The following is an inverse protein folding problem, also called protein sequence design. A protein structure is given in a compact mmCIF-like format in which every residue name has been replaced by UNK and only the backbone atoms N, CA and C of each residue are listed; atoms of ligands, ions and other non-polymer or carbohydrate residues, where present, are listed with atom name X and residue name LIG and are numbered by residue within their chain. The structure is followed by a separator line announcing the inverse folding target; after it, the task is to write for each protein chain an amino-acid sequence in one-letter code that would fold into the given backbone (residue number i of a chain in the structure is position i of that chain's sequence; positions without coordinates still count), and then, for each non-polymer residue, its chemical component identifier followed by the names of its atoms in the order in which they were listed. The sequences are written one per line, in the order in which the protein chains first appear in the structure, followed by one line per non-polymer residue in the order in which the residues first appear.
data_IF_241335661877
#
_entry.id   IF_241335661877
#
_cell.length_a   1.000
_cell.length_b   1.000
_cell.length_c   1.000
_cell.angle_alpha   90.00
_cell.angle_beta   90.00
_cell.angle_gamma   90.00
#
_symmetry.space_group_name_H-M   'P 1'
#
loop_
_entity.id
_entity.type
_entity.pdbx_description
1 polymer ?
#
# COMPACT_ATOMS: atom_id res chain seq x y z
N UNK A 1 -18.88 -1.13 24.70
CA UNK A 1 -18.96 -0.61 23.29
C UNK A 1 -17.47 -0.48 23.06
N UNK A 2 -16.40 -0.08 23.25
CA UNK A 2 -15.59 -0.53 22.56
C UNK A 2 -14.74 -1.05 23.40
N UNK A 3 -14.38 -2.16 24.52
CA UNK A 3 -13.84 -3.27 24.34
C UNK A 3 -14.66 -4.41 24.21
N UNK A 4 -13.89 -5.45 23.09
CA UNK A 4 -14.61 -6.56 22.98
C UNK A 4 -15.39 -7.19 23.98
N UNK A 5 -14.84 -7.76 24.94
CA UNK A 5 -15.08 -8.35 26.12
C UNK A 5 -16.75 -7.92 26.61
N UNK A 6 -16.78 -6.44 26.49
CA UNK A 6 -18.08 -6.37 27.39
C UNK A 6 -19.14 -5.90 25.67
N UNK A 7 -18.42 -5.55 24.90
CA UNK A 7 -19.18 -6.09 23.55
C UNK A 7 -19.89 -7.26 23.27
N UNK A 8 -19.16 -8.20 23.52
CA UNK A 8 -19.56 -9.21 23.33
C UNK A 8 -20.99 -9.71 24.35
N UNK A 9 -20.73 -9.53 25.49
CA UNK A 9 -21.96 -9.44 26.48
C UNK A 9 -23.18 -8.89 25.82
N UNK A 10 -23.00 -7.71 25.38
CA UNK A 10 -23.92 -6.90 24.94
C UNK A 10 -24.43 -7.78 23.23
N UNK A 11 -24.01 -8.55 22.73
CA UNK A 11 -24.23 -9.36 21.57
C UNK A 11 -24.97 -10.71 22.42
N UNK A 12 -24.53 -11.14 23.14
CA UNK A 12 -25.07 -12.13 24.25
C UNK A 12 -26.05 -11.92 24.57
N UNK A 13 -26.26 -10.81 25.26
CA UNK A 13 -27.96 -10.18 25.93
C UNK A 13 -28.98 -9.88 25.01
N UNK A 14 -28.71 -9.41 23.67
CA UNK A 14 -29.90 -9.73 22.46
C UNK A 14 -29.67 -10.94 22.16
N UNK A 15 -29.37 -12.00 22.24
CA UNK A 15 -29.33 -13.36 21.95
C UNK A 15 -28.90 -13.61 20.94
N UNK A 16 -27.64 -12.88 20.22
CA UNK A 16 -26.90 -12.94 19.46
C UNK A 16 -25.58 -13.91 19.65
N UNK A 17 -25.02 -14.82 18.47
CA UNK A 17 -23.99 -15.27 18.93
C UNK A 17 -22.40 -14.49 18.46
N UNK A 18 -21.61 -14.95 19.46
CA UNK A 18 -20.36 -14.05 19.26
C UNK A 18 -19.23 -14.47 18.50
N UNK A 19 -19.20 -13.95 17.55
CA UNK A 19 -18.51 -13.86 16.31
C UNK A 19 -17.29 -14.28 16.44
N UNK A 20 -16.17 -14.98 16.12
CA UNK A 20 -14.76 -15.82 16.59
C UNK A 20 -14.48 -16.20 15.10
N UNK A 21 -12.75 -16.14 15.41
CA UNK A 21 -11.94 -16.65 14.07
C UNK A 21 -10.82 -17.09 14.86
N UNK A 22 -10.07 -17.74 14.05
CA UNK A 22 -8.62 -18.46 14.26
C UNK A 22 -7.69 -16.91 14.16
N UNK A 23 -6.93 -16.82 14.77
CA UNK A 23 -5.48 -16.33 14.47
C UNK A 23 -4.63 -16.60 13.32
N UNK A 24 -4.25 -15.83 12.17
CA UNK A 24 -3.38 -16.30 11.31
C UNK A 24 -2.19 -15.99 12.24
N UNK A 25 -1.78 -14.74 13.04
CA UNK A 25 -0.50 -14.93 13.85
C UNK A 25 -0.30 -15.77 14.68
N UNK A 26 -1.34 -15.89 15.50
CA UNK A 26 -1.13 -16.77 17.34
C UNK A 26 -2.10 -18.39 16.76
N UNK A 27 -2.44 -18.91 16.27
CA UNK A 27 -3.13 -19.94 15.77
C UNK A 27 -4.65 -20.00 16.81
N UNK A 28 -4.60 -19.06 17.80
CA UNK A 28 -5.56 -19.14 19.07
C UNK A 28 -7.03 -18.16 18.35
N UNK A 29 -7.97 -18.94 19.05
CA UNK A 29 -9.54 -18.68 19.28
C UNK A 29 -9.41 -17.16 19.21
N UNK A 30 -10.06 -16.30 18.69
CA UNK A 30 -10.41 -15.01 18.93
C UNK A 30 -11.70 -14.08 18.17
N UNK A 31 -11.84 -13.01 18.88
CA UNK A 31 -13.27 -12.53 18.86
C UNK A 31 -12.96 -11.62 17.75
N UNK A 32 -14.19 -12.35 16.41
CA UNK A 32 -13.92 -11.38 15.47
C UNK A 32 -14.98 -10.07 14.86
N UNK A 33 -14.75 -9.29 16.20
CA UNK A 33 -15.09 -7.50 16.30
C UNK A 33 -14.65 -7.01 15.69
N UNK A 34 -13.61 -6.67 14.36
CA UNK A 34 -13.04 -5.63 13.64
C UNK A 34 -14.19 -5.32 12.63
N UNK A 35 -13.62 -4.41 12.59
CA UNK A 35 -14.42 -3.59 11.71
C UNK A 35 -14.39 -4.49 9.85
N UNK A 36 -13.25 -5.01 9.87
CA UNK A 36 -13.31 -5.92 8.63
C UNK A 36 -13.05 -7.25 9.00
N UNK A 37 -14.16 -7.56 9.97
CA UNK A 37 -13.90 -9.01 9.80
C UNK A 37 -15.63 -9.22 9.16
N UNK A 38 -15.58 -10.49 8.74
CA UNK A 38 -16.67 -11.02 7.59
C UNK A 38 -18.29 -11.04 8.50
N UNK A 39 -17.70 -12.12 9.86
CA UNK A 39 -18.65 -12.04 10.93
C UNK A 39 -19.31 -10.81 11.15
N UNK A 40 -18.69 -9.96 11.75
CA UNK A 40 -19.25 -8.56 12.14
C UNK A 40 -19.83 -7.60 11.23
N UNK A 41 -19.11 -7.81 10.15
CA UNK A 41 -20.11 -7.25 8.75
C UNK A 41 -21.63 -7.84 8.33
N UNK A 42 -21.46 -8.96 8.69
CA UNK A 42 -22.72 -10.22 8.24
C UNK A 42 -23.52 -8.88 9.49
N UNK A 43 -23.31 -9.13 11.15
CA UNK A 43 -23.93 -8.31 12.34
C UNK A 43 -24.46 -6.77 11.98
N UNK A 44 -23.66 -6.06 11.67
CA UNK A 44 -23.84 -5.06 11.18
C UNK A 44 -24.71 -4.46 9.98
N UNK A 45 -25.04 -5.97 8.81
CA UNK A 45 -26.01 -5.98 7.95
C UNK A 45 -27.21 -6.79 8.41
N UNK A 46 -27.46 -7.06 9.58
CA UNK A 46 -28.41 -7.63 10.31
C UNK A 46 -30.02 -7.49 9.81
N UNK A 47 -31.06 -8.14 9.55
CA UNK A 47 -32.49 -7.61 9.32
C UNK A 47 -32.84 -7.14 11.09
N UNK A 48 -32.26 -7.69 11.42
CA UNK A 48 -32.07 -6.88 13.84
C UNK A 48 -31.63 -5.79 13.37
N UNK A 49 -32.79 -4.62 13.29
CA UNK A 49 -32.49 -3.54 13.69
C UNK A 49 -31.60 -3.22 14.94
N UNK A 50 -32.12 -3.63 15.65
CA UNK A 50 -31.55 -3.72 16.76
C UNK A 50 -29.77 -4.08 17.20
N UNK A 51 -29.55 -5.46 16.38
CA UNK A 51 -28.44 -5.87 16.21
C UNK A 51 -27.46 -4.85 15.79
N UNK A 52 -27.76 -4.25 14.03
CA UNK A 52 -27.69 -3.95 13.50
C UNK A 52 -26.85 -1.90 13.88
N UNK A 53 -27.69 -1.53 14.70
CA UNK A 53 -27.65 -0.04 15.20
C UNK A 53 -26.58 -0.38 16.18
N UNK A 54 -26.38 -2.11 17.54
CA UNK A 54 -25.74 -1.98 18.40
C UNK A 54 -23.85 -2.15 17.62
N UNK A 55 -23.97 -2.60 16.51
CA UNK A 55 -22.99 -2.55 15.44
C UNK A 55 -22.19 -1.48 15.28
N UNK A 56 -23.33 -0.40 14.61
CA UNK A 56 -23.11 0.85 14.06
C UNK A 56 -22.37 1.72 15.47
N UNK A 57 -23.36 1.95 16.68
CA UNK A 57 -22.78 2.52 17.63
C UNK A 57 -21.52 2.03 17.86
N UNK A 58 -20.78 0.59 18.13
CA UNK A 58 -19.67 0.28 18.47
C UNK A 58 -18.94 0.75 17.36
N UNK A 59 -18.88 1.09 15.98
CA UNK A 59 -17.88 1.37 15.13
C UNK A 59 -17.64 2.88 15.96
N UNK A 60 -19.10 3.90 15.74
CA UNK A 60 -18.88 4.82 15.96
C UNK A 60 -18.02 5.27 17.41
N UNK A 61 -18.13 4.61 18.48
CA UNK A 61 -17.37 4.92 19.95
C UNK A 61 -16.18 4.41 19.36
N UNK A 62 -15.76 2.94 18.61
CA UNK A 62 -14.47 2.68 18.58
C UNK A 62 -13.51 4.00 17.43
N UNK A 63 -14.19 4.55 16.74
CA UNK A 63 -13.84 5.76 16.27
C UNK A 63 -13.51 6.48 16.73
N UNK A 64 -12.76 6.57 18.16
CA UNK A 64 -11.78 7.85 18.64
C UNK A 64 -10.63 7.99 18.55
N UNK A 65 -9.75 7.38 17.07
CA UNK A 65 -8.30 7.80 17.22
C UNK A 65 -8.39 9.43 16.57
N UNK A 66 -9.67 9.66 15.59
CA UNK A 66 -9.16 11.57 15.63
C UNK A 66 -9.64 12.17 16.48
N UNK A 67 -10.15 11.89 17.53
CA UNK A 67 -10.72 12.51 18.77
C UNK A 67 -9.72 12.52 19.71
N UNK A 68 -8.78 11.17 19.79
CA UNK A 68 -7.83 11.20 20.61
C UNK A 68 -6.21 11.82 20.25
N UNK A 69 -6.48 11.82 18.91
CA UNK A 69 -5.44 12.22 17.55
C UNK A 69 -5.49 14.37 18.45
N UNK A 70 -6.85 15.03 17.94
CA UNK A 70 -7.18 16.04 18.40
C UNK A 70 -6.99 16.95 19.72
N UNK A 71 -7.08 15.68 20.66
CA UNK A 71 -6.54 16.12 21.99
C UNK A 71 -5.26 16.23 21.82
N UNK A 72 -4.72 14.91 21.17
CA UNK A 72 -3.01 15.66 21.36
C UNK A 72 -2.59 16.57 20.82
N UNK A 73 -2.78 16.95 19.87
CA UNK A 73 -2.75 18.13 19.09
C UNK A 73 -2.81 19.77 20.03
N UNK A 74 -4.06 19.51 21.01
CA UNK A 74 -4.30 20.63 22.14
C UNK A 74 -3.36 20.52 23.21
N UNK A 75 -2.89 19.45 23.65
CA UNK A 75 -1.99 19.30 24.54
C UNK A 75 -0.43 19.49 24.04
N UNK A 76 -0.06 18.79 22.88
CA UNK A 76 1.16 19.77 22.43
C UNK A 76 1.47 21.24 21.91
N UNK A 77 0.54 21.59 21.38
CA UNK A 77 -0.13 23.38 21.50
C UNK A 77 0.37 24.15 22.41
N UNK A 78 -0.02 23.64 23.36
CA UNK A 78 0.19 24.12 25.02
C UNK A 78 1.83 24.12 25.57
N UNK A 79 2.76 23.03 24.79
CA UNK A 79 4.08 22.92 25.50
C UNK A 79 4.50 23.07 23.80
N UNK A 80 4.62 23.69 22.76
CA UNK A 80 5.59 24.45 22.16
C UNK A 80 5.61 23.65 20.21
N UNK A 81 6.33 23.11 19.48
CA UNK A 81 6.37 22.78 18.52
C UNK A 81 6.24 21.38 18.30
N UNK A 82 5.50 20.97 17.17
CA UNK A 82 4.58 19.60 16.97
C UNK A 82 6.11 18.42 16.36
N UNK A 83 6.25 17.41 17.87
CA UNK A 83 7.43 16.99 17.32
C UNK A 83 7.33 15.95 16.26
N UNK A 84 8.30 15.39 15.60
CA UNK A 84 8.11 14.36 14.62
C UNK A 84 9.01 13.32 14.66
N UNK A 85 8.91 12.63 15.12
CA UNK A 85 10.04 11.51 15.82
C UNK A 85 9.51 10.26 15.20
N UNK A 86 10.71 10.15 14.29
CA UNK A 86 10.83 8.89 13.25
C UNK A 86 11.78 8.17 13.48
N UNK A 87 11.32 6.65 13.73
CA UNK A 87 12.72 5.72 13.53
C UNK A 87 12.98 5.65 12.42
N UNK A 88 14.47 5.54 11.67
CA UNK A 88 15.24 5.53 10.76
C UNK A 88 14.79 4.02 10.69
N UNK A 89 14.53 3.77 9.20
CA UNK A 89 14.72 1.98 9.29
C UNK A 89 13.62 1.34 10.07
N UNK A 90 12.48 1.78 10.61
CA UNK A 90 11.53 0.97 11.45
C UNK A 90 10.62 0.15 10.87
N UNK A 91 10.32 0.05 9.42
CA UNK A 91 9.67 -1.25 8.68
C UNK A 91 10.76 -1.91 8.38
N UNK A 92 10.67 -3.03 8.03
CA UNK A 92 10.86 -4.43 7.25
C UNK A 92 11.48 -3.98 5.63
N UNK A 93 10.68 -2.62 5.33
CA UNK A 93 11.21 -2.62 3.83
C UNK A 93 12.15 -0.94 3.82
N UNK A 94 13.28 -1.06 4.85
CA UNK A 94 13.69 0.14 5.37
C UNK A 94 12.85 1.43 5.28
N UNK A 95 11.66 1.79 5.24
CA UNK A 95 10.82 3.02 5.17
C UNK A 95 10.75 3.30 7.15
N UNK A 96 10.73 4.55 6.77
CA UNK A 96 10.72 5.12 7.98
C UNK A 96 9.20 4.98 9.03
N UNK A 97 9.08 5.33 10.31
CA UNK A 97 7.80 4.52 10.66
C UNK A 97 8.23 5.84 12.39
N UNK A 98 6.92 5.83 12.69
CA UNK A 98 6.61 6.87 13.63
C UNK A 98 7.68 5.95 15.52
N UNK A 99 8.20 6.23 15.56
CA UNK A 99 9.22 6.25 16.72
C UNK A 99 7.90 5.60 17.84
N UNK A 100 8.44 4.47 18.67
CA UNK A 100 7.56 4.42 20.10
C UNK A 100 7.33 5.45 21.16
N UNK A 101 5.88 5.76 21.52
CA UNK A 101 5.20 6.78 22.30
C UNK A 101 6.12 7.96 21.40
N UNK A 102 5.25 8.24 20.24
CA UNK A 102 5.08 9.05 19.44
C UNK A 102 3.76 9.69 19.47
N UNK A 103 3.44 10.97 20.28
CA UNK A 103 2.21 11.26 20.27
C UNK A 103 1.50 11.39 19.09
N UNK A 104 1.89 11.94 18.12
CA UNK A 104 1.21 12.08 16.80
C UNK A 104 2.12 10.91 15.53
N UNK A 105 1.40 10.07 15.14
CA UNK A 105 1.97 9.23 13.86
C UNK A 105 1.39 10.09 12.30
N UNK A 106 2.40 11.13 12.03
CA UNK A 106 2.27 11.47 10.93
C UNK A 106 2.41 10.59 9.94
N UNK A 107 2.60 9.49 9.52
CA UNK A 107 2.34 8.59 8.33
C UNK A 107 1.03 8.14 8.22
N UNK A 108 0.56 8.56 8.99
CA UNK A 108 -1.52 8.05 8.70
C UNK A 108 -2.25 8.85 9.09
N UNK A 109 -1.55 10.32 8.95
CA UNK A 109 -2.85 11.40 9.38
C UNK A 109 -3.49 11.23 7.11
N UNK A 110 -4.72 11.17 7.58
CA UNK A 110 -5.77 11.39 7.15
C UNK A 110 -5.37 12.34 5.76
N UNK A 111 -4.98 11.80 4.25
CA UNK A 111 -5.41 12.98 3.38
C UNK A 111 -6.57 13.98 3.49
N UNK A 112 -6.34 14.96 3.64
CA UNK A 112 -7.36 15.97 3.28
C UNK A 112 -7.78 16.13 4.85
N UNK A 113 -7.41 15.66 5.79
CA UNK A 113 -7.88 15.30 7.13
C UNK A 113 -8.00 17.12 7.96
N UNK A 114 -8.65 17.62 9.07
CA UNK A 114 -8.55 18.93 9.64
C UNK A 114 -7.10 18.71 10.39
N UNK A 115 -7.09 17.91 10.72
CA UNK A 115 -5.65 17.58 11.68
C UNK A 115 -4.26 17.99 10.53
N UNK A 116 -4.20 17.52 9.55
CA UNK A 116 -3.70 18.12 8.76
C UNK A 116 -3.10 19.69 8.95
N UNK A 117 -4.63 20.07 8.73
CA UNK A 117 -5.01 21.70 8.73
C UNK A 117 -4.87 22.38 9.53
N UNK A 118 -4.53 21.69 10.84
CA UNK A 118 -3.78 22.19 12.49
C UNK A 118 -2.42 22.67 12.18
N UNK A 119 -1.63 21.84 11.37
CA UNK A 119 -0.41 21.85 11.67
C UNK A 119 -0.01 23.15 10.86
N UNK A 120 0.62 24.42 11.33
CA UNK A 120 1.33 25.15 11.08
C UNK A 120 2.77 25.51 10.92
N UNK A 121 3.07 26.71 9.88
CA UNK A 121 4.57 26.71 9.69
C UNK A 121 4.63 27.60 10.67
N UNK A 122 5.67 28.32 11.27
CA UNK A 122 6.09 29.47 12.26
C UNK A 122 5.45 30.78 11.79
N UNK A 123 5.68 31.98 12.26
CA UNK A 123 4.93 33.38 11.71
C UNK A 123 6.51 33.70 11.05
N UNK A 124 5.97 34.23 9.63
CA UNK A 124 6.71 34.49 8.47
C UNK A 124 7.87 33.61 7.37
N UNK A 125 7.05 32.12 7.77
CA UNK A 125 7.18 31.26 7.26
C UNK A 125 5.63 30.57 6.53
N UNK A 126 5.96 29.64 5.32
CA UNK A 126 5.65 28.69 4.94
C UNK A 126 5.65 26.85 5.11
N UNK A 127 5.25 26.38 4.78
CA UNK A 127 5.67 24.96 4.40
C UNK A 127 5.24 24.70 3.49
N UNK A 128 6.35 24.62 2.39
CA UNK A 128 6.63 23.93 1.09
C UNK A 128 6.69 22.19 1.37
N UNK A 129 5.88 21.42 0.29
CA UNK A 129 5.54 20.14 0.38
C UNK A 129 5.82 19.77 -0.82
N UNK A 130 6.77 18.89 -1.14
CA UNK A 130 7.42 18.49 -2.24
C UNK A 130 7.08 16.84 -2.08
N UNK A 131 6.41 16.05 -3.08
CA UNK A 131 6.48 14.47 -3.02
C UNK A 131 6.35 13.79 -4.28
N UNK A 132 6.80 12.83 -4.49
CA UNK A 132 7.15 12.35 -5.51
C UNK A 132 6.51 11.42 -6.07
N UNK A 133 6.10 11.47 -7.32
CA UNK A 133 5.24 11.11 -8.59
C UNK A 133 5.40 9.65 -8.61
N UNK A 134 3.98 9.10 -7.93
CA UNK A 134 4.17 7.46 -8.25
C UNK A 134 6.14 6.44 -8.20
N UNK A 135 6.91 7.09 -6.94
CA UNK A 135 8.05 6.36 -7.04
C UNK A 135 8.26 5.08 -7.37
N UNK A 136 7.66 4.26 -6.49
CA UNK A 136 7.17 2.87 -6.62
C UNK A 136 7.22 2.62 -7.73
N UNK A 137 6.16 2.71 -8.38
CA UNK A 137 5.98 1.68 -9.91
C UNK A 137 6.78 2.36 -10.68
N UNK A 138 8.05 3.96 -10.78
CA UNK A 138 8.77 4.29 -11.48
C UNK A 138 10.28 3.31 -11.01
N UNK A 139 10.20 2.82 -10.11
CA UNK A 139 11.14 2.11 -9.21
C UNK A 139 11.57 0.52 -9.73
N UNK A 140 10.08 0.57 -9.65
CA UNK A 140 9.53 -1.05 -10.15
C UNK A 140 9.45 -1.59 -11.56
N UNK A 141 9.61 -0.26 -12.80
CA UNK A 141 9.57 -0.36 -13.99
C UNK A 141 11.19 0.25 -14.41
N UNK A 142 12.09 0.56 -13.60
CA UNK A 142 13.64 0.61 -13.68
C UNK A 142 14.02 -0.58 -13.07
N UNK A 143 13.51 -1.55 -12.30
CA UNK A 143 14.37 -2.72 -11.74
C UNK A 143 13.70 -3.76 -12.19
N UNK A 144 13.09 -3.45 -13.42
CA UNK A 144 12.17 -5.09 -14.21
C UNK A 144 12.64 -4.56 -15.60
N UNK A 145 13.78 -3.30 -15.70
CA UNK A 145 13.62 -3.31 -17.25
C UNK A 145 12.62 -3.34 -18.40
N UNK A 146 11.44 -2.40 -17.77
CA UNK A 146 10.20 -2.17 -18.09
C UNK A 146 10.00 -1.03 -19.29
N UNK A 147 10.95 -1.34 -20.04
CA UNK A 147 11.00 0.18 -21.11
C UNK A 147 9.63 1.04 -21.59
N UNK A 148 8.61 0.29 -21.80
CA UNK A 148 7.31 0.90 -22.73
C UNK A 148 6.76 1.79 -21.19
N UNK A 149 6.78 1.05 -19.80
CA UNK A 149 6.28 2.15 -18.66
C UNK A 149 7.10 3.19 -18.18
N UNK A 150 8.54 2.69 -18.35
CA UNK A 150 9.17 4.16 -18.70
C UNK A 150 9.11 5.41 -19.68
N UNK A 151 8.80 4.74 -20.77
CA UNK A 151 8.88 5.94 -21.71
C UNK A 151 7.22 6.25 -21.65
N UNK A 152 6.20 5.84 -20.93
CA UNK A 152 5.15 6.71 -20.71
C UNK A 152 5.53 7.28 -19.43
N UNK A 153 6.47 7.32 -18.72
CA UNK A 153 6.89 8.11 -17.39
C UNK A 153 7.92 9.31 -18.28
N UNK A 154 8.44 9.37 -19.51
CA UNK A 154 9.65 9.99 -19.84
C UNK A 154 8.75 11.31 -20.30
N UNK A 155 7.18 10.44 -21.12
CA UNK A 155 6.47 11.34 -21.60
C UNK A 155 5.61 12.14 -20.92
N UNK A 156 5.08 11.84 -19.38
CA UNK A 156 4.79 12.48 -18.25
C UNK A 156 3.04 11.91 -18.80
N UNK A 157 3.14 10.90 -19.15
CA UNK A 157 1.44 9.84 -19.56
C UNK A 157 1.26 9.32 -17.86
N UNK A 158 0.09 9.17 -18.49
CA UNK A 158 -0.62 8.57 -17.42
C UNK A 158 -0.05 6.70 -17.47
N UNK A 159 0.49 6.38 -16.34
CA UNK A 159 0.07 4.74 -16.13
C UNK A 159 -0.96 4.08 -16.03
N UNK A 160 -1.34 4.46 -15.40
CA UNK A 160 -2.68 4.26 -15.01
C UNK A 160 -3.86 3.68 -16.17
N UNK A 161 -4.15 5.61 -16.95
CA UNK A 161 -4.70 5.00 -18.41
C UNK A 161 -4.13 4.57 -18.99
N UNK A 162 -2.90 4.49 -19.26
CA UNK A 162 -2.00 3.17 -20.20
C UNK A 162 -2.61 2.01 -20.10
N UNK A 163 -2.50 1.61 -18.87
CA UNK A 163 -2.58 -0.42 -18.57
C UNK A 163 -3.89 -0.08 -18.32
N UNK A 164 -4.84 0.71 -17.95
CA UNK A 164 -6.65 0.42 -18.53
C UNK A 164 -6.56 0.68 -19.94
N UNK A 165 -5.88 1.55 -20.69
CA UNK A 165 -6.44 1.10 -22.48
C UNK A 165 -6.08 -0.18 -22.64
N UNK A 166 -5.11 -0.52 -22.50
CA UNK A 166 -5.05 -2.55 -22.59
C UNK A 166 -5.91 -3.54 -21.95
N UNK A 167 -5.96 -2.93 -20.67
CA UNK A 167 -7.00 -3.71 -19.60
C UNK A 167 -8.16 -4.13 -20.76
N UNK A 168 -8.92 -2.48 -20.46
CA UNK A 168 -10.31 -2.94 -21.29
C UNK A 168 -10.47 -3.13 -22.67
N UNK A 169 -9.23 -3.12 -23.09
CA UNK A 169 -9.13 -2.32 -24.68
C UNK A 169 -9.72 -0.85 -25.27
N UNK A 170 -9.72 -0.30 -24.70
CA UNK A 170 -10.12 1.17 -25.04
C UNK A 170 -8.96 2.04 -25.24
N UNK A 171 -8.06 2.61 -26.39
CA UNK A 171 -7.33 3.07 -27.15
C UNK A 171 -7.70 4.45 -26.90
N UNK A 172 -6.41 5.52 -26.26
CA UNK A 172 -6.64 6.59 -25.48
C UNK A 172 -7.98 6.82 -24.73
N UNK A 173 -7.55 5.89 -23.57
CA UNK A 173 -8.38 6.11 -22.30
C UNK A 173 -7.78 6.88 -21.55
N UNK A 174 -8.14 8.03 -21.11
CA UNK A 174 -8.03 9.21 -20.13
C UNK A 174 -8.90 8.66 -18.42
N UNK A 175 -8.15 9.92 -17.70
CA UNK A 175 -8.76 10.49 -16.67
C UNK A 175 -10.05 10.83 -16.70
N UNK A 176 -10.45 11.93 -17.39
CA UNK A 176 -11.40 12.59 -17.42
C UNK A 176 -12.76 11.41 -18.59
N UNK A 177 -11.98 10.79 -19.30
CA UNK A 177 -13.15 10.03 -20.53
C UNK A 177 -13.61 8.44 -19.77
N UNK A 178 -12.62 7.90 -18.34
CA UNK A 178 -12.86 6.61 -17.85
C UNK A 178 -12.85 6.38 -17.02
N UNK A 179 -12.94 7.64 -15.54
CA UNK A 179 -12.30 7.91 -14.02
C UNK A 179 -12.51 6.58 -13.45
N UNK A 180 -13.62 5.56 -13.69
CA UNK A 180 -13.88 4.05 -13.13
C UNK A 180 -13.14 3.33 -13.27
N UNK A 181 -12.60 3.37 -14.49
CA UNK A 181 -12.05 1.83 -15.07
C UNK A 181 -10.09 2.58 -14.99
N UNK A 182 -10.54 3.77 -15.24
CA UNK A 182 -8.52 3.99 -14.25
C UNK A 182 -8.64 3.98 -13.17
N UNK A 183 -9.83 3.56 -11.96
CA UNK A 183 -9.43 3.76 -10.97
C UNK A 183 -9.44 2.57 -10.73
N UNK A 184 -9.50 1.00 -11.45
CA UNK A 184 -9.40 0.25 -11.31
C UNK A 184 -8.23 -0.55 -11.52
N UNK A 185 -8.00 -0.20 -12.76
CA UNK A 185 -6.27 0.09 -13.11
C UNK A 185 -5.57 0.85 -12.61
N UNK A 186 -5.17 1.76 -11.52
CA UNK A 186 -4.94 1.77 -10.69
C UNK A 186 -4.65 0.79 -9.41
N UNK A 187 -5.78 0.40 -8.86
CA UNK A 187 -5.97 -0.66 -7.98
C UNK A 187 -4.93 -2.05 -8.28
N UNK A 188 -5.46 -2.44 -9.38
CA UNK A 188 -4.52 -3.39 -10.49
C UNK A 188 -3.14 -3.40 -10.22
N UNK A 189 -2.69 -2.15 -11.15
CA UNK A 189 -1.23 -1.86 -11.15
C UNK A 189 -0.49 -1.75 -9.92
N UNK A 190 -0.59 -1.45 -8.92
CA UNK A 190 -0.50 -0.99 -7.79
C UNK A 190 -0.14 -2.50 -6.53
N UNK A 191 -1.38 -3.03 -7.23
CA UNK A 191 -1.40 -4.46 -6.39
C UNK A 191 -0.66 -5.35 -6.92
N UNK A 192 -0.90 -6.18 -8.24
CA UNK A 192 -0.15 -6.67 -9.05
C UNK A 192 1.24 -6.82 -9.37
N UNK A 193 1.98 -5.76 -9.33
CA UNK A 193 3.12 -5.39 -9.35
C UNK A 193 4.53 -6.00 -8.29
N UNK A 194 3.95 -6.55 -7.20
CA UNK A 194 4.28 -7.02 -5.93
C UNK A 194 3.62 -8.25 -5.76
N UNK A 195 2.96 -9.39 -6.90
CA UNK A 195 3.06 -10.52 -6.99
C UNK A 195 1.41 -11.04 -6.60
N UNK A 196 0.11 -10.06 -5.89
CA UNK A 196 -0.74 -10.24 -5.78
C UNK A 196 -1.66 -10.87 -6.18
N UNK A 197 -1.88 -12.09 -5.79
CA UNK A 197 -2.89 -13.20 -6.31
C UNK A 197 -4.08 -12.86 -6.18
N UNK A 198 -5.19 -12.97 -7.19
CA UNK A 198 -6.42 -12.62 -7.30
C UNK A 198 -7.72 -13.05 -6.15
N UNK A 199 -7.08 -14.06 -5.52
CA UNK A 199 -8.38 -14.21 -4.65
C UNK A 199 -7.67 -13.04 -3.47
N UNK A 200 -6.54 -12.80 -3.05
CA UNK A 200 -6.29 -11.48 -2.31
C UNK A 200 -6.43 -10.10 -3.01
N UNK A 201 -6.37 -9.96 -3.93
CA UNK A 201 -6.95 -8.89 -4.45
C UNK A 201 -8.64 -8.41 -4.74
N UNK A 202 -9.37 -9.59 -4.74
CA UNK A 202 -10.55 -9.53 -5.19
C UNK A 202 -11.04 -9.36 -3.64
N UNK A 203 -10.89 -9.91 -2.31
CA UNK A 203 -10.95 -9.84 -0.62
C UNK A 203 -10.73 -8.60 -0.32
N UNK A 204 -9.53 -7.72 -1.13
CA UNK A 204 -8.83 -6.35 -0.85
C UNK A 204 -9.96 -5.22 -1.34
N UNK A 205 -10.48 -5.23 -2.70
CA UNK A 205 -11.19 -4.60 -3.06
C UNK A 205 -12.79 -4.48 -2.36
N UNK A 206 -13.20 -5.61 -2.03
CA UNK A 206 -14.09 -6.04 -1.18
C UNK A 206 -14.42 -5.04 0.06
N UNK A 207 -13.25 -5.03 0.64
CA UNK A 207 -13.39 -4.38 2.31
C UNK A 207 -12.08 -2.49 1.91
N UNK A 208 -12.07 -2.28 0.56
CA UNK A 208 -11.41 -1.27 0.36
C UNK A 208 -9.98 -1.18 0.14
N UNK A 209 -9.46 -1.25 -0.98
CA UNK A 209 -8.09 -1.33 -1.38
C UNK A 209 -7.33 0.61 -1.66
N UNK A 210 -6.42 0.32 -0.92
CA UNK A 210 -5.12 1.31 -0.74
C UNK A 210 -6.07 2.74 -0.67
N UNK A 211 -6.89 2.53 0.54
CA UNK A 211 -7.56 3.91 0.84
C UNK A 211 -8.93 3.87 -0.08
N UNK A 212 -8.94 3.74 -1.11
CA UNK A 212 -10.25 3.41 -1.99
C UNK A 212 -11.50 2.73 -1.20
N UNK A 213 -12.95 2.86 -1.58
CA UNK A 213 -14.30 2.84 -0.75
C UNK A 213 -14.30 1.27 -1.74
N UNK A 214 -15.03 0.31 -0.94
CA UNK A 214 -15.04 -0.94 -1.21
C UNK A 214 -15.55 -0.86 -2.38
N UNK A 215 -15.16 -1.63 -3.68
CA UNK A 215 -15.50 -2.46 -5.22
C UNK A 215 -16.15 -3.54 -4.89
N UNK A 216 -17.03 -4.17 -5.85
CA UNK A 216 -17.57 -5.01 -5.82
C UNK A 216 -18.41 -5.13 -7.51
N UNK A 217 -17.09 -5.85 -8.56
CA UNK A 217 -17.45 -5.95 -9.92
C UNK A 217 -18.94 -6.82 -10.28
N UNK A 218 -19.29 -6.18 -10.92
CA UNK A 218 -20.55 -7.21 -11.37
C UNK A 218 -20.27 -7.18 -12.97
N UNK A 219 -21.27 -8.11 -13.47
CA UNK A 219 -21.45 -8.28 -14.86
C UNK A 219 -21.24 -7.95 -15.75
N UNK A 220 -21.68 -6.75 -16.09
CA UNK A 220 -21.58 -5.54 -17.30
C UNK A 220 -19.75 -5.31 -16.54
N UNK A 221 -19.10 -4.98 -15.98
CA UNK A 221 -17.63 -4.77 -15.18
C UNK A 221 -17.10 -6.00 -16.18
N UNK A 222 -17.33 -7.32 -15.55
CA UNK A 222 -16.48 -8.49 -16.30
C UNK A 222 -16.62 -8.71 -17.59
N UNK A 223 -17.70 -8.22 -18.38
CA UNK A 223 -18.03 -8.41 -19.72
C UNK A 223 -17.30 -7.47 -20.62
N UNK A 224 -16.85 -6.28 -19.75
CA UNK A 224 -15.86 -5.01 -19.97
C UNK A 224 -14.16 -5.93 -20.24
N UNK A 225 -13.99 -6.11 -19.62
CA UNK A 225 -12.61 -6.95 -19.22
C UNK A 225 -12.63 -8.31 -20.04
N UNK A 226 -13.57 -8.58 -20.82
CA UNK A 226 -13.92 -9.70 -21.92
C UNK A 226 -14.00 -10.92 -21.49
N UNK A 227 -14.74 -11.26 -20.40
CA UNK A 227 -15.20 -12.03 -19.41
C UNK A 227 -16.13 -12.82 -20.44
N UNK A 228 -15.88 -14.43 -20.30
CA UNK A 228 -16.91 -14.86 -21.27
C UNK A 228 -17.41 -15.96 -20.55
N UNK A 229 -18.00 -16.72 -21.00
CA UNK A 229 -18.49 -18.13 -20.42
C UNK A 229 -17.20 -19.16 -20.06
N UNK A 230 -16.88 -19.15 -21.09
CA UNK A 230 -15.63 -20.21 -21.83
C UNK A 230 -14.14 -19.81 -20.36
N UNK A 231 -14.44 -18.48 -20.16
CA UNK A 231 -13.25 -18.01 -19.35
C UNK A 231 -13.94 -18.25 -17.22
N UNK A 232 -15.12 -18.00 -17.03
CA UNK A 232 -16.14 -18.56 -15.80
C UNK A 232 -15.58 -20.32 -15.88
N UNK A 233 -16.11 -21.19 -16.65
CA UNK A 233 -15.74 -22.37 -16.77
C UNK A 233 -14.87 -22.39 -16.69
N UNK A 234 -13.49 -21.96 -17.40
CA UNK A 234 -12.14 -22.56 -16.57
C UNK A 234 -11.66 -21.88 -15.15
N UNK A 235 -12.46 -20.64 -14.64
CA UNK A 235 -12.25 -20.69 -13.39
C UNK A 235 -12.59 -21.69 -12.37
N UNK A 236 -14.17 -22.24 -12.68
CA UNK A 236 -14.54 -22.92 -12.22
C UNK A 236 -14.13 -24.41 -11.93
N UNK A 237 -13.54 -25.03 -13.04
CA UNK A 237 -13.11 -26.39 -13.71
C UNK A 237 -11.60 -26.57 -12.21
N UNK A 238 -11.26 -25.35 -11.76
CA UNK A 238 -10.20 -25.28 -10.54
C UNK A 238 -10.35 -25.37 -9.66
N UNK A 239 -10.47 -26.79 -8.49
CA UNK A 239 -11.01 -26.88 -7.53
C UNK A 239 -10.42 -25.95 -6.03
N UNK A 240 -8.75 -25.54 -6.57
CA UNK A 240 -7.70 -24.26 -5.64
C UNK A 240 -8.81 -22.90 -5.81
N UNK A 241 -9.81 -22.90 -7.26
CA UNK A 241 -10.39 -21.40 -7.29
C UNK A 241 -11.54 -21.21 -6.10
N UNK A 242 -12.32 -22.39 -6.38
CA UNK A 242 -13.58 -22.45 -6.00
C UNK A 242 -13.21 -22.91 -4.14
N UNK A 243 -12.29 -23.37 -3.90
CA UNK A 243 -11.62 -23.30 -2.37
C UNK A 243 -11.35 -21.57 -1.67
N UNK A 244 -10.77 -21.09 -2.40
CA UNK A 244 -9.80 -19.59 -2.11
C UNK A 244 -11.83 -18.64 -2.04
N UNK A 245 -11.92 -19.16 -3.45
CA UNK A 245 -13.47 -18.19 -2.86
C UNK A 245 -13.96 -17.99 -2.12
N UNK A 246 -14.61 -19.57 -1.33
CA UNK A 246 -15.34 -19.66 -0.18
C UNK A 246 -14.73 -19.18 1.01
N UNK A 247 -13.64 -19.11 0.76
CA UNK A 247 -12.41 -18.25 1.92
C UNK A 247 -12.32 -16.83 2.01
N UNK A 248 -12.95 -16.15 0.99
CA UNK A 248 -13.30 -14.81 0.79
C UNK A 248 -14.36 -14.11 1.62
N UNK A 249 -14.17 -13.12 2.56
CA UNK A 249 -15.61 -12.59 3.48
C UNK A 249 -16.18 -12.30 2.70
N UNK A 250 -17.15 -12.11 2.62
CA UNK A 250 -17.92 -11.15 1.90
C UNK A 250 -19.78 -10.72 2.59
N UNK A 251 -20.48 -10.02 1.79
CA UNK A 251 -21.92 -9.92 2.12
C UNK A 251 -23.36 -9.75 0.86
N UNK A 252 -22.34 -10.19 -0.06
CA UNK A 252 -23.28 -10.45 -1.26
C UNK A 252 -23.46 -11.84 -1.56
N UNK A 253 -24.15 -12.11 -2.80
CA UNK A 253 -24.72 -13.78 -3.17
C UNK A 253 -23.33 -14.25 -3.85
N UNK A 254 -23.40 -15.61 -3.49
CA UNK A 254 -22.58 -16.50 -3.80
C UNK A 254 -22.17 -16.10 -5.41
N UNK A 255 -22.97 -15.96 -6.17
CA UNK A 255 -23.27 -15.44 -7.47
C UNK A 255 -22.13 -14.17 -7.98
N UNK A 256 -22.35 -13.26 -7.06
CA UNK A 256 -22.24 -12.06 -7.38
C UNK A 256 -20.69 -12.06 -6.67
N UNK A 257 -20.52 -12.44 -5.93
CA UNK A 257 -18.68 -12.97 -5.45
C UNK A 257 -18.22 -13.92 -6.55
N UNK A 258 -18.60 -15.08 -6.98
CA UNK A 258 -18.31 -15.21 -8.39
C UNK A 258 -17.59 -14.40 -9.15
N UNK A 259 -18.75 -13.30 -9.91
CA UNK A 259 -18.43 -12.60 -11.01
C UNK A 259 -17.19 -11.74 -10.25
N UNK A 260 -17.31 -11.22 -9.41
CA UNK A 260 -16.17 -10.70 -8.98
C UNK A 260 -14.64 -11.12 -9.33
N UNK A 261 -14.49 -12.27 -7.51
CA UNK A 261 -13.87 -13.21 -8.26
C UNK A 261 -12.93 -13.48 -9.53
N UNK A 262 -13.83 -13.77 -10.75
CA UNK A 262 -13.93 -14.11 -11.91
C UNK A 262 -12.71 -12.92 -12.81
N UNK A 263 -13.62 -11.56 -12.37
CA UNK A 263 -13.30 -10.55 -12.86
C UNK A 263 -12.01 -10.30 -12.39
N UNK A 264 -11.66 -10.43 -10.92
CA UNK A 264 -10.25 -9.89 -10.56
C UNK A 264 -9.64 -11.07 -10.84
N UNK A 265 -9.81 -12.11 -10.75
CA UNK A 265 -8.63 -12.78 -12.05
C UNK A 265 -8.64 -12.64 -13.15
N UNK A 266 -9.01 -12.32 -14.34
CA UNK A 266 -9.12 -11.65 -15.51
C UNK A 266 -8.23 -10.43 -15.20
N UNK A 267 -8.48 -9.69 -14.53
CA UNK A 267 -7.31 -8.74 -14.42
C UNK A 267 -6.07 -8.77 -14.28
N UNK A 268 -5.66 -9.50 -12.96
CA UNK A 268 -4.52 -10.13 -12.77
C UNK A 268 -3.93 -10.88 -14.26
N UNK A 269 -4.56 -12.15 -14.83
CA UNK A 269 -3.89 -12.75 -16.06
C UNK A 269 -4.07 -11.59 -16.92
N UNK A 270 -4.73 -10.35 -17.18
CA UNK A 270 -4.02 -9.33 -17.71
C UNK A 270 -2.80 -8.45 -17.91
N UNK A 271 -2.91 -8.13 -16.21
CA UNK A 271 -1.17 -7.69 -16.07
C UNK A 271 -0.24 -8.49 -15.95
N UNK A 272 -0.53 -10.22 -15.81
CA UNK A 272 0.71 -10.83 -16.14
C UNK A 272 1.39 -11.04 -17.54
N UNK A 273 0.53 -10.87 -18.40
CA UNK A 273 0.11 -11.01 -19.72
C UNK A 273 0.75 -9.53 -20.62
N UNK A 274 0.68 -8.38 -19.78
CA UNK A 274 0.88 -7.38 -20.38
C UNK A 274 2.57 -6.68 -19.74
N UNK A 275 2.67 -6.80 -18.47
CA UNK A 275 3.81 -6.45 -17.59
C UNK A 275 4.71 -8.15 -17.37
N UNK A 276 5.21 -8.16 -18.67
CA UNK A 276 6.44 -9.19 -18.80
C UNK A 276 7.57 -9.07 -18.34
N UNK A 277 7.74 -7.89 -18.10
CA UNK A 277 9.59 -7.90 -17.43
C UNK A 277 9.14 -7.65 -16.05
N UNK A 278 8.35 -7.36 -15.30
CA UNK A 278 8.19 -7.27 -13.87
C UNK A 278 7.38 -9.11 -13.54
N UNK A 279 7.08 -9.72 -14.43
CA UNK A 279 6.75 -11.20 -14.14
C UNK A 279 8.28 -12.03 -14.48
N UNK A 280 9.04 -11.40 -15.48
CA UNK A 280 10.80 -11.76 -15.31
C UNK A 280 11.42 -11.65 -13.80
N UNK A 281 11.32 -10.51 -13.64
CA UNK A 281 11.67 -10.21 -12.26
C UNK A 281 11.44 -10.68 -11.25
N UNK A 282 10.25 -11.09 -10.84
CA UNK A 282 10.18 -12.31 -10.24
C UNK A 282 10.51 -13.70 -10.22
N UNK A 283 10.65 -14.46 -11.25
CA UNK A 283 11.57 -15.76 -11.46
C UNK A 283 12.77 -15.48 -10.98
N UNK A 284 13.28 -14.39 -11.97
CA UNK A 284 14.86 -14.44 -11.09
C UNK A 284 15.01 -13.99 -9.73
N UNK A 285 13.80 -13.25 -9.16
CA UNK A 285 14.23 -13.11 -7.54
C UNK A 285 13.50 -14.17 -6.89
N UNK A 286 12.99 -15.39 -7.33
CA UNK A 286 12.43 -16.74 -6.81
C UNK A 286 13.76 -17.26 -7.18
N UNK A 287 14.66 -17.22 -8.21
CA UNK A 287 15.64 -18.15 -7.99
C UNK A 287 16.83 -17.40 -6.95
N UNK A 288 16.57 -16.24 -6.92
CA UNK A 288 17.91 -15.59 -5.76
C UNK A 288 17.37 -15.85 -4.38
N UNK A 289 16.22 -16.18 -4.39
CA UNK A 289 16.06 -16.99 -2.89
C UNK A 289 16.76 -17.74 -2.39
N UNK A 290 16.55 -19.06 -3.56
CA UNK A 290 17.59 -20.58 -3.18
C UNK A 290 18.98 -20.07 -3.00
N UNK A 291 19.32 -19.50 -4.24
CA UNK A 291 20.56 -19.18 -4.71
C UNK A 291 22.26 -18.55 -3.81
N UNK A 292 21.46 -16.92 -4.04
CA UNK A 292 21.75 -16.07 -2.66
C UNK A 292 21.16 -16.49 -1.22
N UNK A 293 20.17 -15.76 -1.30
CA UNK A 293 19.67 -15.19 0.06
C UNK A 293 19.72 -16.86 1.06
N UNK A 294 19.42 -17.50 0.73
CA UNK A 294 19.65 -18.95 1.31
C UNK A 294 20.61 -19.74 1.15
N UNK A 295 21.63 -19.89 -0.02
CA UNK A 295 22.09 -20.31 -0.14
C UNK A 295 23.95 -19.74 -0.72
N UNK A 296 24.25 -18.82 -0.33
CA UNK A 296 25.08 -17.35 0.27
C UNK A 296 25.72 -17.20 -1.03
N UNK A 297 25.51 -17.36 -2.34
CA UNK A 297 26.22 -16.98 -3.40
C UNK A 297 25.94 -15.43 -3.72
N UNK A 298 26.71 -15.23 -3.89
CA UNK A 298 26.83 -13.33 -3.79
C UNK A 298 26.02 -13.00 -5.53
N UNK A 299 25.64 -12.14 -5.40
CA UNK A 299 24.46 -11.64 -7.32
C UNK A 299 24.34 -10.23 -6.90
N UNK A 300 25.19 -9.70 -7.90
CA UNK A 300 24.49 -8.10 -7.93
C UNK A 300 23.45 -8.19 -8.94
N UNK A 301 22.65 -7.05 -8.97
CA UNK A 301 21.97 -6.74 -9.96
C UNK A 301 21.29 -5.36 -9.50
N UNK A 302 21.94 -4.50 -10.60
CA UNK A 302 21.54 -3.14 -10.67
C UNK A 302 22.00 -2.86 -9.67
N UNK A 303 21.38 -1.75 -9.18
CA UNK A 303 21.99 -1.24 -7.61
C UNK A 303 21.95 -1.97 -6.38
N UNK A 304 21.49 -3.19 -6.71
CA UNK A 304 21.29 -4.14 -4.93
C UNK A 304 22.10 -5.43 -5.36
N UNK A 305 22.45 -6.08 -3.84
CA UNK A 305 23.67 -6.99 -3.90
C UNK A 305 22.87 -8.06 -2.67
N UNK A 306 22.56 -9.03 -3.52
CA UNK A 306 22.12 -10.41 -2.79
C UNK A 306 23.56 -11.32 -2.26
N UNK A 307 23.28 -11.60 -1.04
CA UNK A 307 23.96 -12.33 -0.10
C UNK A 307 23.38 -12.63 0.71
N UNK A 308 23.82 -14.26 1.78
CA UNK A 308 23.28 -14.71 2.39
C UNK A 308 22.20 -14.29 3.34
N UNK A 309 21.18 -14.22 3.70
CA UNK A 309 20.25 -13.70 4.53
C UNK A 309 20.13 -12.02 4.25
N UNK A 310 20.48 -11.47 3.37
CA UNK A 310 20.48 -9.78 2.91
C UNK A 310 20.62 -9.77 1.85
N UNK A 311 19.84 -8.13 1.52
CA UNK A 311 20.03 -7.33 0.66
C UNK A 311 20.79 -6.45 0.65
N UNK A 312 21.68 -5.79 0.20
CA UNK A 312 22.52 -4.63 0.15
C UNK A 312 21.99 -3.56 -0.57
N UNK A 313 21.96 -2.40 -0.05
CA UNK A 313 20.97 -1.62 -0.50
C UNK A 313 21.84 -0.28 -1.29
N UNK A 314 21.57 0.64 -2.38
CA UNK A 314 22.60 1.78 -2.53
C UNK A 314 23.38 2.58 -1.31
N UNK A 315 22.68 2.87 -0.26
CA UNK A 315 22.98 3.63 0.89
C UNK A 315 24.02 3.03 1.78
N UNK A 316 24.04 1.85 1.26
CA UNK A 316 25.25 0.67 2.41
C UNK A 316 24.61 0.22 3.34
N UNK A 317 22.79 0.18 3.47
CA UNK A 317 22.47 -0.40 4.65
C UNK A 317 21.56 -1.89 3.70
N UNK A 318 21.11 -2.41 4.33
CA UNK A 318 20.70 -3.79 3.93
C UNK A 318 19.47 -4.61 4.11
N UNK A 319 18.20 -5.27 3.56
CA UNK A 319 17.66 -5.51 4.25
C UNK A 319 17.62 -7.20 4.53
N UNK A 320 17.26 -7.25 5.61
CA UNK A 320 17.26 -8.26 6.43
C UNK A 320 16.49 -9.66 6.55
N UNK A 321 16.95 -10.91 5.88
CA UNK A 321 16.33 -12.29 6.06
C UNK A 321 16.84 -13.46 6.99
N UNK A 322 16.90 -13.09 8.24
CA UNK A 322 18.01 -14.07 8.77
C UNK A 322 17.21 -15.14 9.17
N UNK A 323 17.83 -16.00 9.83
CA UNK A 323 16.88 -17.45 10.02
C UNK A 323 16.42 -18.34 9.01
N UNK A 324 16.66 -18.16 7.47
CA UNK A 324 16.11 -18.37 6.42
C UNK A 324 16.16 -20.13 6.46
N UNK A 325 14.97 -20.57 6.07
CA UNK A 325 14.66 -21.68 6.02
C UNK A 325 13.68 -22.50 5.18
N UNK A 326 13.42 -23.34 5.03
CA UNK A 326 12.39 -23.93 4.45
C UNK A 326 11.13 -24.21 6.17
N UNK A 327 10.22 -24.07 5.15
CA UNK A 327 8.80 -24.17 6.15
C UNK A 327 7.58 -24.97 5.34
N UNK A 328 6.44 -25.00 6.24
CA UNK A 328 4.68 -25.82 5.11
C UNK A 328 3.92 -24.42 5.62
N UNK A 329 3.40 -24.45 4.36
CA UNK A 329 2.07 -23.93 4.45
C UNK A 329 1.37 -24.46 5.30
N UNK A 330 -0.09 -24.38 5.24
CA UNK A 330 -1.23 -24.64 6.27
C UNK A 330 -1.63 -25.86 5.41
N UNK A 331 -1.53 -26.15 4.10
CA UNK A 331 -1.56 -27.34 3.21
C UNK A 331 -0.48 -27.90 2.77
N UNK A 332 0.48 -27.81 3.72
CA UNK A 332 1.57 -28.95 3.69
C UNK A 332 2.20 -28.59 2.45
N UNK A 333 2.51 -28.07 1.59
CA UNK A 333 3.53 -27.36 0.60
C UNK A 333 4.50 -26.47 1.25
N UNK A 334 5.80 -27.11 0.59
CA UNK A 334 7.15 -25.87 1.14
C UNK A 334 6.94 -24.59 0.36
N UNK A 335 7.75 -23.69 1.39
CA UNK A 335 7.78 -22.45 1.53
C UNK A 335 8.92 -21.93 1.98
N UNK A 336 9.50 -21.21 1.26
CA UNK A 336 10.51 -19.99 2.28
C UNK A 336 9.88 -19.46 3.12
N UNK A 337 10.95 -19.59 4.21
CA UNK A 337 10.26 -18.69 5.78
C UNK A 337 11.42 -18.44 6.35
N UNK A 338 11.14 -16.57 6.74
CA UNK A 338 12.55 -16.16 7.84
C UNK A 338 12.53 -16.00 9.14
N UNK A 339 13.16 -15.33 9.87
CA UNK A 339 12.87 -14.58 11.34
C UNK A 339 12.33 -16.29 12.20
N UNK A 340 11.98 -15.40 13.37
CA UNK A 340 10.99 -16.21 14.61
C UNK A 340 10.19 -16.95 14.29
N UNK A 341 9.32 -15.89 13.63
CA UNK A 341 7.38 -15.75 13.24
C UNK A 341 7.66 -16.66 11.91
N UNK A 342 8.83 -17.34 11.57
CA UNK A 342 8.71 -18.11 9.99
C UNK A 342 7.62 -16.51 9.14
N UNK A 343 7.96 -16.20 8.83
CA UNK A 343 7.51 -15.24 7.95
C UNK A 343 7.73 -15.61 6.77
N UNK A 344 6.80 -15.97 5.87
CA UNK A 344 6.98 -16.37 4.16
C UNK A 344 7.72 -15.22 3.47
N UNK A 345 8.56 -16.12 2.72
CA UNK A 345 9.50 -15.17 1.42
C UNK A 345 9.15 -15.73 0.46
N UNK A 346 8.97 -14.73 -0.88
CA UNK A 346 8.34 -15.45 -1.79
C UNK A 346 9.28 -14.13 -2.86
N UNK A 347 8.94 -14.11 -4.37
CA UNK A 347 9.73 -13.12 -5.40
C UNK A 347 8.75 -11.88 -4.93
N UNK A 348 7.47 -12.00 -4.88
CA UNK A 348 6.45 -10.25 -4.70
C UNK A 348 7.06 -9.86 -3.30
N UNK A 349 7.16 -10.57 -2.47
CA UNK A 349 7.26 -9.67 -0.92
C UNK A 349 8.64 -9.08 -1.17
N UNK A 350 10.37 -9.92 -1.80
CA UNK A 350 11.36 -9.32 -1.75
C UNK A 350 11.23 -8.15 -2.90
N UNK A 351 10.22 -8.48 -4.36
CA UNK A 351 10.21 -6.84 -4.91
C UNK A 351 9.36 -5.78 -4.33
N UNK A 352 8.47 -5.50 -3.35
CA UNK A 352 7.87 -5.21 -2.57
C UNK A 352 8.50 -4.42 -1.64
N UNK A 353 9.63 -5.38 -0.38
CA UNK A 353 10.52 -4.53 0.43
C UNK A 353 12.02 -3.94 -0.37
N UNK A 354 12.18 -4.43 -1.41
CA UNK A 354 13.35 -3.48 -2.85
C UNK A 354 12.87 -2.44 -3.21
N UNK A 355 11.72 -2.41 -3.75
CA UNK A 355 10.87 -1.15 -4.57
C UNK A 355 11.05 0.11 -3.39
N UNK A 356 10.10 -0.67 -2.30
CA UNK A 356 10.03 0.60 -1.11
C UNK A 356 11.41 1.26 -0.74
N UNK A 357 12.14 0.06 -0.73
CA UNK A 357 13.56 0.59 -0.04
C UNK A 357 13.61 1.43 -1.06
N UNK A 358 14.35 0.82 -2.37
CA UNK A 358 15.28 2.07 -2.98
C UNK A 358 13.90 3.68 -3.35
N UNK A 359 12.84 3.38 -3.35
CA UNK A 359 12.06 4.55 -2.99
C UNK A 359 12.59 5.36 -2.57
N UNK A 360 12.63 4.78 -0.82
CA UNK A 360 12.72 5.50 -0.13
C UNK A 360 14.31 6.50 0.32
N UNK A 361 15.18 5.32 -0.41
CA UNK A 361 16.70 6.17 -0.61
C UNK A 361 16.71 6.82 -1.58
N UNK A 362 16.21 7.49 -2.91
CA UNK A 362 15.73 8.31 -3.60
C UNK A 362 15.39 10.00 -2.86
N UNK A 363 14.09 9.68 -1.69
CA UNK A 363 13.21 10.76 -1.18
C UNK A 363 14.71 11.12 -0.56
N UNK A 364 15.35 10.29 0.46
CA UNK A 364 15.79 10.69 1.63
C UNK A 364 17.14 11.35 0.81
N UNK A 365 17.66 11.24 -0.41
CA UNK A 365 19.07 11.90 -1.59
C UNK A 365 18.19 13.03 -1.53
N UNK A 366 17.00 13.50 -2.25
CA UNK A 366 16.25 14.37 -2.24
C UNK A 366 16.22 15.54 -1.01
N UNK A 367 15.83 14.85 0.00
CA UNK A 367 15.59 15.49 0.87
C UNK A 367 17.14 16.22 1.80
N UNK A 368 18.05 15.29 1.56
CA UNK A 368 19.18 15.55 2.21
C UNK A 368 20.10 16.83 0.91
N UNK A 369 19.94 16.55 -0.13
CA UNK A 369 20.02 17.83 -0.65
C UNK A 369 19.36 19.03 -0.60
N UNK A 370 18.05 19.06 -0.23
CA UNK A 370 17.13 19.94 0.13
C UNK A 370 17.72 20.63 1.49
N UNK A 371 18.00 20.11 2.35
CA UNK A 371 18.41 20.22 3.57
C UNK A 371 19.87 21.17 3.68
N UNK A 372 20.29 21.20 3.15
CA UNK A 372 21.54 21.91 2.26
C UNK A 372 21.11 23.49 2.64
N UNK A 373 19.95 23.83 2.32
CA UNK A 373 19.29 25.27 2.20
C UNK A 373 18.42 25.22 2.75
N UNK A 374 17.78 24.57 3.00
CA UNK A 374 16.08 24.78 3.65
C UNK A 374 16.28 23.91 4.92
N UNK A 375 15.40 24.22 5.96
CA UNK A 375 15.20 23.28 7.30
C UNK A 375 13.65 22.21 6.75
N UNK A 376 14.45 21.05 6.48
CA UNK A 376 13.23 19.83 6.42
C UNK A 376 12.75 19.58 7.83
N UNK A 377 11.49 19.64 7.83
CA UNK A 377 10.75 19.50 9.37
C UNK A 377 10.70 18.62 9.41
N UNK A 378 10.38 18.08 8.12
CA UNK A 378 9.65 15.89 8.05
C UNK A 378 9.35 15.35 7.38
N UNK A 379 9.18 13.86 7.09
CA UNK A 379 8.71 13.36 5.89
C UNK A 379 7.49 12.68 5.87
N UNK A 380 6.26 12.27 4.79
CA UNK A 380 5.72 11.44 4.84
C UNK A 380 5.46 10.55 3.94
N UNK A 381 5.93 9.33 3.97
CA UNK A 381 6.28 8.42 2.83
C UNK A 381 7.34 8.57 1.71
N UNK A 382 6.57 9.19 0.61
CA UNK A 382 7.75 9.85 -0.87
C UNK A 382 7.67 11.89 -0.49
N UNK A 383 6.81 12.12 0.52
CA UNK A 383 6.73 13.07 0.76
C UNK A 383 7.42 14.24 1.53
N UNK A 384 8.32 15.06 1.26
CA UNK A 384 9.02 16.23 2.19
C UNK A 384 8.19 17.54 2.67
N UNK A 385 8.76 17.71 4.16
CA UNK A 385 7.85 19.02 4.58
C UNK A 385 9.19 19.92 4.84
N UNK A 386 8.76 21.01 3.95
CA UNK A 386 10.15 22.12 4.21
C UNK A 386 9.48 23.23 4.67
N UNK A 387 10.37 23.66 6.09
CA UNK A 387 9.97 25.05 6.44
C UNK A 387 10.52 26.25 5.71
N UNK A 388 10.30 27.17 5.10
CA UNK A 388 10.73 28.45 4.16
C UNK A 388 10.04 29.77 4.37
N UNK A 389 10.83 31.21 4.52
CA UNK A 389 10.63 31.84 4.85
C UNK A 389 9.87 32.55 3.48
N UNK A 390 8.47 33.55 4.29
CA UNK A 390 7.44 34.14 3.28
C UNK A 390 8.01 34.63 2.02
N UNK A 391 9.63 35.34 1.85
CA UNK A 391 10.11 35.91 0.83
C UNK A 391 10.47 34.89 -0.27
N UNK A 392 10.51 33.76 0.01
CA UNK A 392 11.40 32.95 -0.49
C UNK A 392 10.24 31.37 -0.66
N UNK A 393 9.31 31.57 -0.89
CA UNK A 393 8.49 30.35 -1.32
C UNK A 393 8.48 29.56 -2.45
N UNK A 394 8.58 30.53 -3.55
CA UNK A 394 8.66 29.97 -5.45
C UNK A 394 10.07 29.29 -5.30
N UNK A 395 10.77 30.09 -5.06
CA UNK A 395 12.63 29.60 -5.28
C UNK A 395 12.38 28.32 -4.61
N UNK A 396 12.09 28.51 -3.18
CA UNK A 396 12.45 27.20 -2.59
C UNK A 396 11.22 26.16 -3.24
N UNK A 397 10.12 26.19 -3.23
CA UNK A 397 9.12 25.14 -3.86
C UNK A 397 9.83 24.47 -5.28
N UNK A 398 10.42 25.79 -6.73
CA UNK A 398 11.61 25.09 -7.37
C UNK A 398 12.72 24.61 -6.63
N UNK A 399 13.54 24.69 -6.09
CA UNK A 399 14.58 24.18 -5.52
C UNK A 399 13.99 22.98 -4.99
N UNK A 400 13.25 22.64 -4.00
CA UNK A 400 12.35 21.64 -3.37
C UNK A 400 12.64 20.36 -4.36
N UNK A 401 11.64 20.53 -5.64
CA UNK A 401 11.17 19.80 -6.65
C UNK A 401 12.31 19.21 -7.67
N UNK A 402 13.08 20.16 -7.46
CA UNK A 402 14.57 19.92 -8.34
C UNK A 402 15.16 19.09 -8.10
N UNK A 403 15.46 19.40 -6.49
CA UNK A 403 16.59 18.18 -5.53
C UNK A 403 15.58 16.79 -5.46
N UNK A 404 14.42 16.90 -5.18
CA UNK A 404 13.48 15.48 -5.25
C UNK A 404 13.66 14.64 -6.83
N UNK A 405 13.92 15.59 -7.72
CA UNK A 405 13.94 14.77 -9.29
C UNK A 405 15.24 14.74 -9.75
N UNK A 406 16.35 15.14 -9.03
CA UNK A 406 17.62 14.93 -9.37
C UNK A 406 18.01 13.17 -9.63
N UNK A 407 18.19 12.75 -11.08
CA UNK A 407 19.07 11.43 -11.12
C UNK A 407 20.17 11.13 -10.23
N UNK A 408 19.73 10.10 -9.80
CA UNK A 408 20.60 9.05 -8.69
C UNK A 408 21.44 8.57 -9.42
N UNK A 409 22.86 8.85 -9.14
CA UNK A 409 23.79 7.79 -9.75
C UNK A 409 23.99 6.25 -9.77
N UNK A 410 23.14 5.72 -9.11
CA UNK A 410 22.81 4.45 -8.75
C UNK A 410 21.67 3.77 -9.75
N UNK A 411 20.98 4.83 -10.67
CA UNK A 411 19.70 4.63 -10.98
C UNK A 411 19.91 5.24 -12.49
N UNK A 412 20.71 5.30 -12.86
CA UNK A 412 21.03 6.11 -14.50
C UNK A 412 19.15 5.49 -15.85
N UNK A 413 18.65 6.45 -15.49
CA UNK A 413 18.13 6.74 -16.71
C UNK A 413 16.61 6.61 -16.03
N UNK A 414 16.41 6.19 -14.76
CA UNK A 414 15.17 6.25 -14.26
C UNK A 414 14.33 7.89 -14.20
N UNK A 415 12.86 8.08 -14.82
CA UNK A 415 12.49 9.35 -14.95
C UNK A 415 12.08 9.50 -13.92
N UNK A 416 12.53 10.26 -12.84
CA UNK A 416 11.98 11.04 -11.73
C UNK A 416 10.88 12.22 -12.16
N UNK A 417 9.53 12.28 -11.40
CA UNK A 417 9.01 13.85 -10.95
C UNK A 417 8.29 13.40 -10.10
N UNK A 418 8.09 15.10 -9.46
CA UNK A 418 8.03 15.52 -8.33
C UNK A 418 6.66 16.31 -8.42
N UNK A 419 5.55 16.59 -7.65
CA UNK A 419 4.55 17.69 -7.66
C UNK A 419 4.67 18.11 -5.95
N UNK A 420 4.01 19.32 -6.20
CA UNK A 420 4.37 20.42 -4.91
C UNK A 420 3.71 21.41 -4.45
N UNK A 421 3.45 22.18 -3.47
CA UNK A 421 2.72 23.29 -3.21
C UNK A 421 3.23 24.04 -1.68
N UNK A 422 2.81 25.07 -1.72
CA UNK A 422 3.24 25.51 -0.79
C UNK A 422 2.19 26.15 0.08
N UNK A 423 1.87 26.28 1.96
CA UNK A 423 1.00 27.15 2.14
C UNK A 423 1.60 27.30 3.44
N UNK A 424 0.94 27.99 4.54
CA UNK A 424 1.19 27.96 5.77
C UNK A 424 0.58 26.88 6.84
N UNK A 425 -0.58 26.10 6.46
CA UNK A 425 -1.00 24.93 6.56
C UNK A 425 -0.76 24.07 5.73
N UNK A 426 0.17 22.52 6.90
CA UNK A 426 0.19 21.60 6.42
C UNK A 426 -0.80 20.85 5.19
N UNK A 427 -1.87 20.89 5.64
CA UNK A 427 -3.14 19.88 4.88
C UNK A 427 -3.82 21.21 3.23
N UNK A 428 -3.09 21.94 2.94
CA UNK A 428 -3.47 23.64 2.21
C UNK A 428 -2.04 23.46 1.19
N UNK A 429 -1.24 23.16 1.77
CA UNK A 429 0.02 22.39 0.89
C UNK A 429 0.09 22.47 -0.37
N UNK A 430 -0.80 21.22 -0.41
CA UNK A 430 -1.16 20.44 -1.80
C UNK A 430 -2.44 20.18 -2.01
N UNK A 431 -2.76 20.25 -3.12
CA UNK A 431 -4.17 20.05 -3.65
C UNK A 431 -4.45 18.74 -4.19
#
# INVERSE_FOLDING_TARGET
MASNPKFAILLTALGVGIPKKVSKTTGKETLALAKNDALFQALLNSEREDVALLCEARLRVKSTTERTRAQRFLDISQRGVLPVPLSYYGAKSGRWTASKGSAINMQNLKRGSFLRKAILAPQGHQLVVGDLSQIEPRVLAWMADYDDMLDIFKAGGDPYAAFGAKMFGIPGMTKESHPDLRQSAKSALLGCGYGLGWASFASQLLTGFLGAPPVLYTKGFAKRLGVDSDYVDRFLDWDDNMVRMQEIPHTCSDGELLIHCVAAKKIIDVYRSTAHPVVSFWDMLGSLIVTSLAGGKEFRYKCITFKKGEIGLPNGMALLYPDMRQGKDEQGRSQWVYGPNATKLYAGKITNNVVQAVARIVMTDGMLRTSKRYFVAGTVHDEQIVVVPDAEVEDAKTWVLAQMTMEPKYMTGIPLDADGGAHRRYGLAKK
#
